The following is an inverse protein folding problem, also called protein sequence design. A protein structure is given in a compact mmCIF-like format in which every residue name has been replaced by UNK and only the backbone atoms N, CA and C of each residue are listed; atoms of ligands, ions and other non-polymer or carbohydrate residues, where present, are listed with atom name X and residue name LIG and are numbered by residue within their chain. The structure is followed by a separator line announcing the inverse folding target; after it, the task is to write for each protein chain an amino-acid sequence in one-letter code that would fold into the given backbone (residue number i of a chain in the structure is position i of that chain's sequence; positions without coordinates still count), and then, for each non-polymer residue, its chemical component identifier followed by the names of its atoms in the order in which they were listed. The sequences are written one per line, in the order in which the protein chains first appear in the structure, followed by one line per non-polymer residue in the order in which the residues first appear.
data_IF_380166942258
#
_entry.id   IF_380166942258
#
_cell.length_a   1.000
_cell.length_b   1.000
_cell.length_c   1.000
_cell.angle_alpha   90.00
_cell.angle_beta   90.00
_cell.angle_gamma   90.00
#
_symmetry.space_group_name_H-M   'P 1'
#
loop_
_entity.id
_entity.type
_entity.pdbx_description
1 polymer ?
#
# COMPACT_ATOMS: atom_id res chain seq x y z
N UNK A 1 6.74 -18.38 -12.73
CA UNK A 1 5.65 -17.63 -12.17
C UNK A 1 5.95 -16.73 -11.13
N UNK A 2 5.68 -15.64 -11.20
CA UNK A 2 5.89 -14.29 -10.57
C UNK A 2 4.90 -14.34 -9.25
N UNK A 3 5.21 -14.83 -7.97
CA UNK A 3 3.81 -15.02 -7.23
C UNK A 3 4.71 -14.02 -6.15
N UNK A 4 4.10 -13.31 -5.22
CA UNK A 4 4.08 -12.41 -4.32
C UNK A 4 4.08 -12.90 -2.78
N UNK A 5 5.36 -12.21 -2.74
CA UNK A 5 6.25 -12.30 -1.39
C UNK A 5 6.17 -12.02 0.17
N UNK A 6 5.37 -12.00 1.24
CA UNK A 6 5.10 -11.16 2.08
C UNK A 6 6.74 -10.79 2.67
N UNK A 7 7.35 -11.82 2.80
CA UNK A 7 8.78 -11.45 3.96
C UNK A 7 9.88 -11.47 3.19
N UNK A 8 10.00 -11.14 1.71
CA UNK A 8 10.68 -10.06 0.68
C UNK A 8 10.85 -8.56 1.13
N UNK A 9 11.80 -7.80 0.57
CA UNK A 9 11.27 -6.67 0.47
C UNK A 9 10.99 -6.13 -0.26
N UNK A 10 10.21 -5.40 -0.37
CA UNK A 10 8.52 -4.67 -1.14
C UNK A 10 9.49 -3.17 -1.68
N UNK A 11 8.93 -2.89 -3.07
CA UNK A 11 8.61 -2.39 -3.91
C UNK A 11 7.09 -2.14 -4.60
N UNK A 12 6.40 -1.92 -3.99
CA UNK A 12 4.63 -1.79 -4.58
C UNK A 12 4.54 -0.67 -5.43
N UNK A 13 3.46 -0.49 -6.70
CA UNK A 13 3.38 0.39 -7.26
C UNK A 13 1.43 0.18 -6.79
N UNK A 14 1.18 1.35 -6.10
CA UNK A 14 -0.30 1.42 -5.53
C UNK A 14 -1.02 2.32 -6.63
N UNK A 15 -2.15 1.75 -7.55
CA UNK A 15 -2.71 2.48 -8.56
C UNK A 15 -4.41 2.09 -8.14
N UNK A 16 -4.71 1.78 -6.72
CA UNK A 16 -5.77 2.08 -6.80
C UNK A 16 -6.75 3.70 -6.25
N UNK A 17 -6.69 4.37 -6.50
CA UNK A 17 -7.08 5.60 -5.76
C UNK A 17 -7.82 6.54 -6.82
N UNK A 18 -7.90 5.86 -8.14
CA UNK A 18 -8.79 6.28 -8.81
C UNK A 18 -10.01 5.72 -8.76
N UNK A 19 -10.52 4.96 -7.69
CA UNK A 19 -11.63 4.14 -7.38
C UNK A 19 -12.03 5.35 -6.54
N UNK A 20 -11.99 5.68 -5.96
CA UNK A 20 -12.33 6.97 -4.94
C UNK A 20 -12.01 8.44 -5.43
N UNK A 21 -10.86 8.97 -6.05
CA UNK A 21 -10.90 10.00 -6.36
C UNK A 21 -11.37 10.20 -7.93
N UNK A 22 -12.45 9.58 -8.82
CA UNK A 22 -12.33 9.73 -9.94
C UNK A 22 -10.60 9.60 -10.83
N UNK A 23 -10.40 10.61 -12.46
CA UNK A 23 -9.59 10.72 -12.92
C UNK A 23 -9.05 11.55 -12.48
N UNK A 24 -7.55 10.92 -11.84
CA UNK A 24 -6.07 11.40 -11.54
C UNK A 24 -5.31 11.83 -12.06
N UNK A 25 -4.29 13.00 -12.48
CA UNK A 25 -3.13 12.98 -12.86
C UNK A 25 -1.80 11.23 -12.78
N UNK A 26 -1.38 11.40 -13.99
CA UNK A 26 -1.17 9.83 -13.86
C UNK A 26 -1.53 8.60 -14.06
N UNK A 27 -2.71 8.56 -13.38
CA UNK A 27 -3.87 6.92 -14.02
C UNK A 27 -4.79 7.92 -14.90
N UNK A 28 -4.52 8.76 -15.84
CA UNK A 28 -5.48 9.14 -17.04
C UNK A 28 -5.52 7.75 -18.23
N UNK A 29 -4.12 7.10 -18.35
CA UNK A 29 -4.19 6.10 -18.95
C UNK A 29 -3.47 4.84 -17.93
N UNK A 30 -4.57 3.62 -17.14
CA UNK A 30 -3.40 2.99 -16.75
C UNK A 30 -2.63 2.10 -17.16
N UNK A 31 -2.92 1.53 -17.90
CA UNK A 31 -2.17 0.83 -18.76
C UNK A 31 -0.45 0.96 -19.20
N UNK A 32 -0.67 2.68 -19.86
CA UNK A 32 0.99 3.11 -20.32
C UNK A 32 1.61 2.95 -18.36
N UNK A 33 1.16 3.52 -17.37
CA UNK A 33 1.64 3.12 -15.82
C UNK A 33 1.64 2.05 -15.73
N UNK A 34 1.23 0.42 -16.22
CA UNK A 34 1.46 0.12 -15.68
C UNK A 34 2.87 -0.78 -16.39
N UNK A 35 2.69 -0.33 -17.37
CA UNK A 35 4.00 -0.89 -18.60
C UNK A 35 5.15 -0.45 -18.06
N UNK A 36 5.32 1.06 -17.79
CA UNK A 36 6.30 2.06 -17.23
C UNK A 36 6.83 0.68 -15.81
N UNK A 37 5.56 1.14 -15.15
CA UNK A 37 6.76 0.18 -13.74
C UNK A 37 6.78 -1.01 -13.85
N UNK A 38 6.36 -1.97 -14.93
CA UNK A 38 7.16 -2.88 -14.90
C UNK A 38 8.73 -3.31 -15.49
N UNK A 39 8.47 -2.07 -16.66
CA UNK A 39 9.91 -2.00 -17.52
C UNK A 39 10.51 -1.09 -16.08
N UNK A 40 10.30 -0.61 -15.05
CA UNK A 40 11.36 0.37 -14.30
C UNK A 40 11.90 -0.84 -12.80
N UNK A 41 11.00 -2.15 -13.09
CA UNK A 41 11.18 -3.05 -11.88
C UNK A 41 10.56 -2.73 -10.42
N UNK A 42 9.17 -2.22 -10.73
CA UNK A 42 8.68 -2.94 -9.53
C UNK A 42 8.51 -4.27 -8.93
N UNK A 43 8.28 -4.69 -7.80
CA UNK A 43 7.95 -6.12 -7.26
C UNK A 43 6.62 -6.51 -7.44
N UNK A 44 5.40 -5.30 -7.48
CA UNK A 44 4.29 -5.84 -7.38
C UNK A 44 3.58 -4.54 -7.64
N UNK A 45 2.31 -5.16 -8.15
CA UNK A 45 1.00 -3.82 -8.83
C UNK A 45 -0.15 -4.06 -7.63
N UNK A 46 -0.20 -2.80 -6.91
CA UNK A 46 -1.59 -3.54 -6.07
C UNK A 46 -2.43 -2.10 -6.71
N UNK A 47 -3.87 -2.78 -7.31
CA UNK A 47 -4.92 -1.95 -7.86
C UNK A 47 -6.00 -2.67 -7.79
N UNK A 48 -7.14 -1.63 -8.84
CA UNK A 48 -8.82 -1.86 -8.82
C UNK A 48 -9.14 -3.05 -9.61
N UNK A 49 -10.44 -3.56 -9.34
CA UNK A 49 -10.94 -4.82 -10.36
C UNK A 49 -11.12 -4.67 -11.46
N UNK A 50 -11.28 -3.51 -11.93
CA UNK A 50 -11.75 -2.72 -12.98
C UNK A 50 -10.30 -2.64 -13.96
N UNK A 51 -9.41 -1.91 -13.35
CA UNK A 51 -7.94 -2.12 -13.80
C UNK A 51 -7.73 -3.80 -13.96
N UNK A 52 -7.97 -4.26 -13.21
CA UNK A 52 -7.19 -5.80 -13.44
C UNK A 52 -7.74 -6.41 -14.31
N UNK A 53 -9.26 -6.07 -14.41
CA UNK A 53 -10.09 -6.77 -15.33
C UNK A 53 -9.60 -6.48 -16.73
N UNK A 54 -9.72 -4.98 -17.18
CA UNK A 54 -9.33 -4.52 -18.50
C UNK A 54 -7.87 -4.97 -18.83
N UNK A 55 -6.91 -5.06 -18.12
CA UNK A 55 -5.72 -4.74 -18.04
C UNK A 55 -5.18 -5.69 -17.85
N UNK A 56 -5.71 -6.90 -18.20
CA UNK A 56 -5.40 -8.59 -17.26
C UNK A 56 -3.98 -9.24 -17.66
N UNK A 57 -3.92 -8.88 -19.35
CA UNK A 57 -2.43 -9.55 -20.01
C UNK A 57 -1.07 -8.36 -19.81
N UNK A 58 -1.70 -7.26 -19.23
CA UNK A 58 -0.10 -6.42 -18.94
C UNK A 58 -0.12 -7.01 -17.39
N UNK A 59 -1.09 -7.31 -16.60
CA UNK A 59 -0.78 -7.66 -15.29
C UNK A 59 -0.25 -9.40 -14.99
N UNK A 60 -1.28 -9.96 -15.18
CA UNK A 60 -1.05 -11.59 -14.58
C UNK A 60 0.13 -12.04 -15.32
N UNK A 61 0.68 -12.89 -14.39
CA UNK A 61 1.94 -13.46 -14.79
C UNK A 61 3.43 -12.26 -15.57
N UNK A 62 2.72 -12.04 -15.08
CA UNK A 62 4.10 -10.83 -15.98
C UNK A 62 5.25 -9.92 -14.98
N UNK A 63 3.91 -9.31 -13.43
CA UNK A 63 4.33 -8.88 -11.91
C UNK A 63 3.00 -9.27 -11.50
N UNK A 64 3.75 -9.39 -9.72
CA UNK A 64 2.76 -9.85 -8.65
C UNK A 64 1.43 -9.02 -8.74
N UNK A 65 0.55 -9.03 -8.85
CA UNK A 65 -0.63 -8.38 -8.98
C UNK A 65 -1.57 -8.38 -7.46
N UNK A 66 -1.80 -7.53 -6.71
CA UNK A 66 -2.72 -7.35 -5.60
C UNK A 66 -4.25 -6.65 -5.56
N UNK A 67 -5.20 -7.45 -5.69
CA UNK A 67 -6.77 -6.77 -5.82
C UNK A 67 -6.90 -5.97 -4.38
N UNK A 68 -7.13 -4.57 -4.44
CA UNK A 68 -8.24 -3.94 -3.57
C UNK A 68 -9.32 -4.69 -3.46
N UNK A 69 -9.97 -5.24 -2.30
CA UNK A 69 -10.87 -6.16 -2.24
C UNK A 69 -11.92 -5.24 -1.63
N UNK A 70 -11.94 -4.02 -0.84
CA UNK A 70 -12.81 -3.85 -0.28
C UNK A 70 -12.53 -2.01 -0.37
N UNK A 71 -13.66 -1.28 -0.25
CA UNK A 71 -13.94 0.58 -0.71
C UNK A 71 -15.20 1.61 0.41
N UNK A 72 -15.18 2.29 0.55
CA UNK A 72 -16.20 3.52 0.80
C UNK A 72 -16.22 4.24 -0.07
N UNK A 73 -17.12 5.19 0.50
CA UNK A 73 -17.19 6.76 -0.60
C UNK A 73 -16.22 7.52 -1.23
N UNK A 74 -16.45 7.51 -2.57
CA UNK A 74 -16.24 8.76 -3.37
C UNK A 74 -15.24 10.04 -2.17
N UNK A 75 -14.23 11.07 -2.77
CA UNK A 75 -14.30 12.31 -2.62
C UNK A 75 -15.53 13.27 -3.19
N UNK A 76 -16.38 13.03 -3.42
CA UNK A 76 -17.65 13.48 -3.77
C UNK A 76 -18.58 13.39 -2.44
N UNK A 77 -18.19 12.94 -1.95
CA UNK A 77 -19.10 12.37 -0.72
C UNK A 77 -18.56 12.67 0.51
N UNK A 78 -17.51 12.32 0.92
CA UNK A 78 -17.26 12.94 2.11
C UNK A 78 -15.22 12.72 1.81
N UNK A 79 -14.74 13.26 2.65
CA UNK A 79 -12.96 14.22 2.63
C UNK A 79 -12.60 12.67 3.40
N UNK A 80 -11.07 12.29 2.75
CA UNK A 80 -10.50 11.08 3.37
C UNK A 80 -10.41 11.21 4.75
N UNK A 81 -9.97 9.85 5.32
CA UNK A 81 -10.63 9.30 6.53
C UNK A 81 -11.81 10.09 7.59
N UNK A 82 -12.58 10.32 7.06
CA UNK A 82 -14.19 10.81 7.32
C UNK A 82 -14.82 9.23 7.51
N UNK A 83 -14.53 8.12 6.32
CA UNK A 83 -15.18 6.86 6.20
C UNK A 83 -16.38 6.57 6.78
N UNK A 84 -17.64 7.36 6.79
CA UNK A 84 -18.66 6.67 7.41
C UNK A 84 -19.36 5.37 6.87
N UNK A 85 -18.60 4.96 5.71
CA UNK A 85 -19.06 3.74 5.37
C UNK A 85 -18.41 3.06 4.40
N UNK A 86 -18.17 1.64 4.57
CA UNK A 86 -16.77 0.72 4.02
C UNK A 86 -17.74 -0.73 3.95
N UNK A 87 -17.25 -1.16 3.14
CA UNK A 87 -17.93 -2.75 2.37
C UNK A 87 -16.85 -3.46 1.71
N UNK A 88 -16.94 -4.61 1.63
CA UNK A 88 -16.58 -5.63 1.12
C UNK A 88 -17.22 -5.30 -0.41
N UNK A 89 -16.17 -5.07 -1.39
CA UNK A 89 -16.89 -4.92 -2.65
C UNK A 89 -16.41 -6.49 -3.69
N UNK A 90 -15.18 -7.09 -3.48
CA UNK A 90 -15.04 -8.20 -4.32
C UNK A 90 -14.25 -9.50 -3.43
N UNK A 91 -15.05 -10.44 -4.00
CA UNK A 91 -14.74 -11.45 -3.06
C UNK A 91 -13.62 -12.35 -3.37
N UNK A 92 -12.98 -13.64 -3.00
CA UNK A 92 -12.16 -14.47 -3.12
C UNK A 92 -12.37 -14.90 -4.35
N UNK A 93 -13.58 -15.55 -5.11
CA UNK A 93 -14.09 -15.85 -6.26
C UNK A 93 -13.69 -15.03 -7.51
N UNK A 94 -13.85 -13.70 -7.22
CA UNK A 94 -13.31 -12.64 -8.02
C UNK A 94 -11.88 -12.55 -8.51
N UNK A 95 -11.30 -12.50 -7.36
CA UNK A 95 -9.72 -12.59 -7.09
C UNK A 95 -9.59 -13.96 -7.80
N UNK A 96 -9.61 -15.12 -7.37
CA UNK A 96 -9.50 -16.18 -8.45
C UNK A 96 -9.34 -16.07 -9.73
N UNK A 97 -10.70 -16.08 -10.31
CA UNK A 97 -11.29 -15.23 -11.32
C UNK A 97 -10.76 -14.34 -12.39
N UNK A 98 -10.22 -13.38 -11.67
CA UNK A 98 -8.80 -12.52 -12.55
C UNK A 98 -7.65 -13.06 -12.27
N UNK A 99 -6.92 -13.95 -11.05
CA UNK A 99 -5.67 -14.61 -11.25
C UNK A 99 -4.90 -14.13 -10.73
N UNK A 100 -5.17 -13.16 -9.54
CA UNK A 100 -4.20 -11.96 -8.90
C UNK A 100 -3.11 -13.38 -7.76
N UNK A 101 -2.20 -12.38 -7.50
CA UNK A 101 -1.29 -13.06 -6.33
C UNK A 101 -1.47 -12.57 -5.00
N UNK A 102 -1.93 -11.81 -4.68
CA UNK A 102 -2.59 -11.05 -3.27
C UNK A 102 -3.86 -10.25 -3.41
N UNK A 103 -3.77 -10.01 -1.90
CA UNK A 103 -5.24 -8.92 -1.85
C UNK A 103 -4.89 -8.24 -1.15
N UNK A 104 -5.66 -6.88 -1.00
CA UNK A 104 -5.43 -5.42 -0.26
C UNK A 104 -6.74 -5.32 0.37
N UNK A 105 -6.77 -5.20 1.80
CA UNK A 105 -7.91 -4.98 2.75
C UNK A 105 -7.82 -3.60 3.21
N UNK A 106 -8.53 -2.64 4.04
CA UNK A 106 -8.41 -1.23 4.62
C UNK A 106 -9.06 -1.72 6.37
N UNK A 107 -7.72 -1.38 7.13
CA UNK A 107 -8.42 -1.16 8.76
C UNK A 107 -8.44 0.06 9.03
N UNK A 108 -9.83 0.79 9.80
CA UNK A 108 -9.51 2.22 10.20
C UNK A 108 -9.96 2.34 11.29
N UNK A 109 -9.18 2.78 12.68
CA UNK A 109 -8.91 2.31 13.29
C UNK A 109 -9.79 3.74 13.90
N UNK A 110 -9.92 3.83 15.02
CA UNK A 110 -11.16 5.09 15.79
C UNK A 110 -12.26 5.15 15.09
N UNK A 111 -12.61 4.77 14.03
CA UNK A 111 -13.29 5.59 12.93
C UNK A 111 -14.82 5.18 12.97
N UNK A 112 -15.60 5.80 11.94
CA UNK A 112 -17.13 4.98 12.41
C UNK A 112 -17.02 3.46 12.46
N UNK A 113 -16.70 3.43 10.96
CA UNK A 113 -16.27 1.81 10.06
C UNK A 113 -15.48 0.89 10.70
N UNK A 114 -14.52 1.64 12.11
CA UNK A 114 -13.55 0.54 12.51
C UNK A 114 -13.65 -0.89 12.35
N UNK A 115 -15.14 -1.43 13.20
CA UNK A 115 -15.58 -2.90 13.52
C UNK A 115 -16.19 -2.99 11.82
N UNK A 116 -16.80 -2.67 10.91
CA UNK A 116 -16.59 -3.24 9.39
C UNK A 116 -15.48 -3.35 8.94
N UNK A 117 -14.61 -2.42 9.09
CA UNK A 117 -13.15 -2.96 8.56
C UNK A 117 -12.58 -4.28 8.78
N UNK A 118 -12.45 -4.62 10.17
CA UNK A 118 -12.10 -5.30 10.71
C UNK A 118 -12.87 -6.77 10.52
N UNK A 119 -14.37 -6.26 10.57
CA UNK A 119 -14.78 -8.05 9.79
C UNK A 119 -14.47 -8.34 8.70
N UNK A 120 -14.55 -6.95 7.63
CA UNK A 120 -14.08 -7.24 6.03
C UNK A 120 -12.94 -8.33 6.29
N UNK A 121 -11.75 -7.48 6.97
CA UNK A 121 -10.42 -8.36 7.40
C UNK A 121 -10.43 -9.35 7.52
N UNK A 122 -11.07 -10.05 8.44
CA UNK A 122 -10.94 -11.42 9.23
C UNK A 122 -11.94 -12.09 8.32
N UNK A 123 -13.04 -11.58 8.11
CA UNK A 123 -13.41 -12.76 6.64
C UNK A 123 -13.16 -13.40 5.25
N UNK A 124 -12.17 -11.92 4.74
CA UNK A 124 -11.15 -12.04 3.91
C UNK A 124 -9.88 -13.03 4.15
N UNK A 125 -9.06 -12.71 5.58
CA UNK A 125 -8.30 -13.71 6.13
C UNK A 125 -8.49 -14.86 5.77
N UNK A 126 -9.55 -15.39 6.39
CA UNK A 126 -9.95 -16.83 5.82
C UNK A 126 -10.08 -17.43 5.32
N UNK A 127 -10.96 -16.83 3.82
CA UNK A 127 -10.99 -17.17 2.98
C UNK A 127 -9.50 -17.16 1.74
N UNK A 128 -8.51 -15.89 2.18
CA UNK A 128 -7.40 -16.05 1.28
C UNK A 128 -6.46 -16.79 2.25
N UNK A 129 -6.77 -17.23 3.27
CA UNK A 129 -6.08 -18.76 3.45
C UNK A 129 -6.31 -19.89 2.54
N UNK A 130 -7.51 -20.18 2.60
CA UNK A 130 -7.87 -20.97 2.04
C UNK A 130 -7.60 -21.14 -0.04
N UNK A 131 -7.44 -19.99 -0.21
CA UNK A 131 -7.31 -19.66 -1.28
C UNK A 131 -5.36 -19.40 -1.61
N UNK A 132 -4.46 -19.96 -1.13
CA UNK A 132 -2.93 -19.46 -0.44
C UNK A 132 -2.98 -18.19 -1.41
N UNK A 133 -3.73 -17.06 -0.82
CA UNK A 133 -3.21 -15.83 -0.91
C UNK A 133 -2.68 -14.64 -0.49
N UNK A 134 -1.75 -14.26 -0.11
CA UNK A 134 -1.29 -13.33 1.24
C UNK A 134 -2.73 -11.99 1.18
N UNK A 135 -2.56 -11.65 1.93
CA UNK A 135 -3.39 -10.57 2.40
C UNK A 135 -2.89 -9.16 3.12
N UNK A 136 -2.37 -8.44 2.31
CA UNK A 136 -2.51 -7.04 2.81
C UNK A 136 -3.10 -6.41 3.36
N UNK A 137 -2.75 -5.96 4.62
CA UNK A 137 -3.93 -4.89 5.38
C UNK A 137 -3.47 -3.20 5.28
N UNK A 138 -4.09 -2.43 4.86
CA UNK A 138 -3.90 -0.96 5.10
C UNK A 138 -4.46 -0.18 6.36
N UNK A 139 -3.54 -0.26 7.74
CA UNK A 139 -3.75 -0.15 8.52
C UNK A 139 -3.72 1.51 8.95
N UNK A 140 -4.44 2.13 9.22
CA UNK A 140 -4.30 3.90 9.08
C UNK A 140 -5.55 4.03 10.72
N UNK A 141 -4.64 4.27 11.33
CA UNK A 141 -5.46 5.62 12.74
C UNK A 141 -6.23 6.86 11.84
N UNK A 142 -7.66 7.19 12.40
CA UNK A 142 -8.33 8.43 11.97
C UNK A 142 -8.53 9.14 13.24
N UNK A 143 -8.44 10.32 12.62
CA UNK A 143 -8.96 11.82 13.84
C UNK A 143 -10.24 11.48 14.56
N UNK A 144 -9.90 11.78 15.34
CA UNK A 144 -11.44 11.50 16.69
C UNK A 144 -10.62 11.82 18.10
N UNK A 145 -12.00 11.84 18.91
CA UNK A 145 -11.74 12.14 20.45
C UNK A 145 -10.55 11.37 20.79
N UNK A 146 -10.06 10.52 20.31
CA UNK A 146 -9.25 9.21 21.12
C UNK A 146 -8.37 9.08 20.44
N UNK A 147 -7.68 9.59 19.32
CA UNK A 147 -6.77 9.93 18.48
C UNK A 147 -6.65 11.52 18.09
N UNK A 148 -6.63 12.28 18.68
CA UNK A 148 -6.22 13.75 18.15
C UNK A 148 -4.92 13.62 17.14
N UNK A 149 -4.11 12.76 16.94
CA UNK A 149 -3.23 12.96 15.53
C UNK A 149 -3.05 11.69 14.81
N UNK A 150 -3.94 11.56 13.86
CA UNK A 150 -3.22 9.90 13.12
C UNK A 150 -2.50 9.72 12.76
N UNK A 151 -1.08 10.51 12.90
CA UNK A 151 0.06 10.14 12.70
C UNK A 151 0.77 9.83 14.30
N UNK A 152 0.02 9.80 15.39
CA UNK A 152 0.99 9.23 16.53
C UNK A 152 1.44 8.22 16.46
N UNK A 153 2.64 7.90 16.77
CA UNK A 153 3.48 6.48 16.70
C UNK A 153 2.46 5.26 17.44
N UNK A 154 2.25 5.81 18.54
CA UNK A 154 0.90 4.46 19.24
C UNK A 154 -0.10 4.04 18.34
N UNK A 155 -0.87 5.00 18.33
CA UNK A 155 -2.11 4.85 17.15
C UNK A 155 -1.67 4.10 15.81
N UNK A 156 -0.48 4.50 15.12
CA UNK A 156 -0.12 4.02 13.96
C UNK A 156 0.27 2.09 14.63
N UNK A 157 1.10 2.12 15.46
CA UNK A 157 1.65 0.83 16.05
C UNK A 157 0.03 -0.05 16.69
N UNK A 158 -0.89 0.50 16.90
CA UNK A 158 -1.60 -0.23 17.35
C UNK A 158 -2.73 -0.47 16.33
N UNK A 159 -3.19 -0.09 15.56
CA UNK A 159 -3.84 0.03 14.15
C UNK A 159 -3.18 -0.99 13.57
N UNK A 160 -1.38 -1.31 13.36
CA UNK A 160 -0.86 -2.31 12.60
C UNK A 160 -0.99 -4.08 13.55
N UNK A 161 -0.59 -3.68 14.86
CA UNK A 161 -0.89 -4.77 16.06
C UNK A 161 -2.43 -5.39 15.50
N UNK A 162 -3.54 -4.39 15.35
CA UNK A 162 -5.02 -4.95 15.33
C UNK A 162 -5.07 -5.51 13.56
N UNK A 163 -4.66 -4.76 12.79
CA UNK A 163 -4.72 -5.79 11.49
C UNK A 163 -3.89 -7.20 11.05
N UNK A 164 -2.94 -7.10 11.81
CA UNK A 164 -2.29 -9.01 12.78
C UNK A 164 -3.21 -9.36 12.72
N UNK A 165 -3.52 -9.11 14.16
CA UNK A 165 -4.37 -10.04 14.90
C UNK A 165 -5.44 -10.35 14.00
N UNK A 166 -6.32 -9.68 12.84
CA UNK A 166 -7.29 -10.03 12.17
C UNK A 166 -6.78 -10.84 10.84
N UNK A 167 -5.65 -11.35 11.10
CA UNK A 167 -5.18 -12.17 9.46
C UNK A 167 -4.08 -10.99 8.53
N UNK A 168 -3.72 -10.47 8.78
CA UNK A 168 -2.72 -9.54 7.96
C UNK A 168 -1.66 -10.46 7.63
N UNK A 169 -1.12 -10.70 6.79
CA UNK A 169 0.12 -11.03 6.43
C UNK A 169 1.41 -9.68 6.31
N UNK A 170 1.15 -8.96 5.34
CA UNK A 170 1.73 -7.68 5.42
C UNK A 170 0.66 -7.00 5.83
N UNK A 171 1.36 -5.76 6.46
CA UNK A 171 0.43 -4.37 7.21
C UNK A 171 1.29 -3.50 6.21
N UNK A 172 0.54 -2.27 5.56
CA UNK A 172 0.58 -1.06 4.77
C UNK A 172 0.05 0.29 6.30
N UNK A 173 0.75 1.14 6.05
CA UNK A 173 0.69 2.11 7.01
C UNK A 173 1.46 3.49 6.98
N UNK A 174 1.40 4.58 7.32
CA UNK A 174 2.28 5.70 7.36
C UNK A 174 3.46 5.84 7.92
N UNK A 175 4.46 6.41 7.42
CA UNK A 175 5.69 6.67 8.76
C UNK A 175 4.91 7.90 9.59
N UNK A 176 6.11 7.71 10.69
CA UNK A 176 5.45 8.52 12.02
C UNK A 176 6.04 9.28 12.07
N UNK A 177 7.00 10.09 11.48
CA UNK A 177 8.03 11.12 11.45
C UNK A 177 9.63 10.75 11.90
N UNK A 178 10.02 10.33 12.22
CA UNK A 178 11.28 9.34 12.11
C UNK A 178 11.53 8.21 12.87
N UNK A 179 12.42 7.78 12.44
CA UNK A 179 12.85 6.14 12.68
C UNK A 179 12.70 5.66 13.78
N UNK A 180 12.85 6.56 15.14
CA UNK A 180 12.66 6.20 16.87
C UNK A 180 10.91 5.52 16.99
N UNK A 181 10.54 6.63 16.20
CA UNK A 181 8.72 6.42 16.40
C UNK A 181 8.75 5.64 15.04
N UNK A 182 8.93 4.96 14.17
CA UNK A 182 8.54 3.78 13.19
C UNK A 182 9.01 2.63 13.63
N UNK A 183 10.14 2.24 14.59
CA UNK A 183 10.24 1.62 15.38
C UNK A 183 9.43 0.83 16.13
N UNK A 184 8.90 1.44 16.83
CA UNK A 184 8.04 1.27 17.50
C UNK A 184 7.05 0.55 16.88
N UNK A 185 6.55 0.69 15.31
CA UNK A 185 5.43 0.21 14.58
C UNK A 185 5.53 -1.10 14.32
N UNK A 186 7.39 -1.00 13.65
CA UNK A 186 7.77 -2.65 12.99
C UNK A 186 8.00 -3.21 14.11
N UNK A 187 8.75 -3.17 15.26
CA UNK A 187 8.38 -3.77 16.66
C UNK A 187 7.61 -4.26 17.34
N UNK A 188 6.12 -3.56 17.17
CA UNK A 188 5.04 -3.95 17.45
C UNK A 188 4.23 -4.98 16.50
N UNK A 189 4.52 -5.30 15.10
CA UNK A 189 3.73 -5.64 14.43
C UNK A 189 4.81 -7.42 13.79
N UNK A 190 4.02 -8.14 14.19
CA UNK A 190 4.82 -9.66 14.16
C UNK A 190 5.41 -9.84 12.27
N UNK A 191 4.30 -9.25 11.46
CA UNK A 191 4.23 -9.27 10.15
C UNK A 191 5.26 -8.30 9.41
N UNK A 192 5.86 -8.33 8.39
CA UNK A 192 6.24 -7.10 7.73
C UNK A 192 5.58 -5.63 7.48
N UNK A 193 5.80 -4.62 7.69
CA UNK A 193 5.31 -3.42 7.97
C UNK A 193 6.16 -2.55 6.82
N UNK A 194 4.94 -2.30 5.73
CA UNK A 194 5.15 -1.34 4.68
C UNK A 194 5.11 -0.13 4.74
N UNK A 195 5.64 0.95 4.23
CA UNK A 195 5.23 2.63 4.07
C UNK A 195 4.25 2.86 2.82
N UNK A 196 3.05 3.32 3.34
CA UNK A 196 2.42 4.20 1.99
C UNK A 196 3.05 5.53 1.82
N UNK A 197 3.21 5.68 0.84
CA UNK A 197 3.05 7.28 0.37
C UNK A 197 2.69 8.05 0.67
N UNK A 198 1.45 8.04 1.28
CA UNK A 198 0.95 9.37 1.93
C UNK A 198 0.31 10.59 0.25
N UNK A 199 0.40 11.43 0.90
CA UNK A 199 0.50 12.95 -0.18
C UNK A 199 1.45 12.81 -0.94
N UNK A 200 1.36 13.23 -2.27
CA UNK A 200 2.70 13.72 -2.40
C UNK A 200 3.54 14.49 -1.68
N UNK A 201 4.55 14.21 -1.45
CA UNK A 201 5.59 14.81 -0.73
C UNK A 201 6.39 16.09 -1.83
N UNK A 202 6.64 17.10 -0.59
CA UNK A 202 7.17 18.30 -1.49
C UNK A 202 8.88 17.99 -2.77
N UNK A 203 9.32 16.99 -2.03
CA UNK A 203 10.59 17.12 -2.46
C UNK A 203 10.54 15.72 -2.53
N UNK A 204 11.24 14.47 -3.64
CA UNK A 204 11.65 13.23 -4.21
C UNK A 204 12.94 13.02 -3.07
N UNK A 205 14.08 13.96 -2.61
CA UNK A 205 14.83 13.70 -1.92
C UNK A 205 14.37 13.28 -0.42
N UNK A 206 13.45 14.51 -0.16
CA UNK A 206 12.45 14.18 1.48
C UNK A 206 11.86 12.53 1.71
N UNK A 207 11.35 12.60 0.06
CA UNK A 207 10.78 11.09 -0.18
C UNK A 207 11.73 9.84 -0.16
N UNK A 208 12.52 9.67 -0.62
CA UNK A 208 13.88 9.09 -0.14
C UNK A 208 14.39 8.94 1.45
N UNK A 209 14.94 10.22 2.09
CA UNK A 209 15.11 10.01 3.37
C UNK A 209 13.69 9.57 4.12
N UNK A 210 12.17 9.55 3.70
CA UNK A 210 11.64 8.53 4.45
C UNK A 210 11.71 6.95 4.50
N UNK A 211 12.02 6.85 2.31
CA UNK A 211 12.20 5.65 2.73
C UNK A 211 13.98 4.96 3.38
N UNK A 212 14.47 5.89 3.72
CA UNK A 212 15.73 5.29 4.65
C UNK A 212 15.81 4.83 5.60
N UNK A 213 14.83 5.73 6.51
CA UNK A 213 14.82 5.88 7.71
C UNK A 213 13.68 4.93 7.88
N UNK A 214 12.45 4.50 7.05
CA UNK A 214 11.78 3.59 7.14
C UNK A 214 11.97 2.14 7.75
N UNK A 215 13.48 1.59 6.59
CA UNK A 215 13.88 0.92 6.24
C UNK A 215 15.10 0.57 7.52
N UNK A 216 15.33 1.35 8.09
CA UNK A 216 16.79 1.47 9.34
C UNK A 216 15.69 1.08 10.39
N UNK A 217 14.44 1.51 10.50
CA UNK A 217 13.12 1.14 11.62
C UNK A 217 13.27 0.00 11.57
N UNK A 218 13.42 -1.12 10.49
CA UNK A 218 13.01 -2.72 9.96
C UNK A 218 12.08 -2.33 9.45
N UNK A 219 10.98 -1.81 8.95
CA UNK A 219 10.19 -1.60 7.58
C UNK A 219 10.81 -2.15 6.50
N UNK A 220 10.09 -3.07 5.90
CA UNK A 220 10.22 -3.65 5.00
C UNK A 220 10.02 -3.54 3.09
N UNK A 221 9.92 -2.11 3.08
CA UNK A 221 9.69 -1.22 2.17
C UNK A 221 8.27 -0.74 1.88
N UNK A 222 8.11 -0.26 0.48
CA UNK A 222 7.00 0.85 0.58
C UNK A 222 5.87 0.26 -0.73
N UNK A 223 4.60 0.66 -0.23
CA UNK A 223 3.40 0.90 -1.19
C UNK A 223 3.06 2.07 -1.67
N UNK A 224 3.78 2.70 -2.93
CA UNK A 224 4.01 4.22 -3.21
C UNK A 224 3.13 4.58 -4.61
N UNK A 225 2.30 5.48 -4.31
CA UNK A 225 1.70 5.68 -5.76
C UNK A 225 1.76 7.38 -5.95
N UNK A 226 1.08 7.73 -5.66
CA UNK A 226 0.95 9.22 -5.75
C UNK A 226 2.52 9.99 -5.97
N UNK A 227 3.24 9.61 -5.18
CA UNK A 227 4.84 9.84 -4.99
C UNK A 227 6.34 9.52 -6.59
N UNK A 228 5.03 8.10 -7.44
CA UNK A 228 5.90 7.83 -8.50
C UNK A 228 4.84 8.39 -9.26
N UNK A 229 3.96 7.90 -9.55
CA UNK A 229 3.28 7.98 -10.79
C UNK A 229 2.87 9.83 -11.16
N UNK A 230 3.00 10.60 -10.35
CA UNK A 230 2.92 12.26 -10.07
C UNK A 230 4.52 12.56 -10.33
N UNK A 231 5.29 11.89 -10.45
CA UNK A 231 7.08 12.07 -10.57
C UNK A 231 6.99 13.27 -11.87
N UNK A 232 7.69 13.79 -11.95
CA UNK A 232 8.25 14.01 -13.86
C UNK A 232 8.96 12.81 -14.51
N UNK A 233 9.94 11.93 -13.95
CA UNK A 233 10.57 11.15 -14.13
C UNK A 233 9.85 9.79 -13.31
N UNK A 234 8.78 9.06 -13.69
CA UNK A 234 8.03 7.85 -12.74
C UNK A 234 9.31 6.72 -12.49
N UNK A 235 9.63 6.14 -13.70
CA UNK A 235 10.85 5.29 -13.63
C UNK A 235 12.24 5.68 -13.34
N UNK A 236 12.72 6.73 -12.98
CA UNK A 236 13.91 6.95 -12.58
C UNK A 236 13.30 6.82 -10.94
N UNK A 237 12.77 7.64 -10.21
CA UNK A 237 12.09 7.79 -8.58
C UNK A 237 11.89 5.90 -8.51
N UNK A 238 11.85 4.98 -9.56
CA UNK A 238 11.58 3.48 -9.16
C UNK A 238 13.20 3.13 -9.35
N UNK A 239 13.38 3.68 -9.89
CA UNK A 239 15.05 3.31 -9.82
C UNK A 239 15.88 3.63 -8.68
N UNK A 240 15.65 4.59 -8.44
CA UNK A 240 16.39 5.27 -6.68
C UNK A 240 15.97 4.50 -5.19
N UNK A 241 14.05 4.32 -5.71
CA UNK A 241 13.51 3.34 -4.70
C UNK A 241 14.22 2.01 -4.56
N UNK A 242 14.21 1.63 -5.78
CA UNK A 242 14.76 0.46 -6.13
C UNK A 242 16.75 -0.22 -5.16
N UNK A 243 17.34 1.64 -5.37
CA UNK A 243 18.15 1.60 -4.77
C UNK A 243 18.85 1.54 -3.86
N UNK A 244 17.60 1.64 -2.86
CA UNK A 244 17.58 1.80 -1.00
C UNK A 244 17.13 0.56 -0.58
N UNK A 245 15.85 -0.20 -1.17
CA UNK A 245 15.12 -1.05 -0.96
C UNK A 245 16.07 -2.64 -0.92
N UNK A 246 16.64 -2.47 -2.26
CA UNK A 246 17.23 -3.87 -2.81
C UNK A 246 18.70 -3.76 -2.70
N UNK A 247 19.29 -2.85 -2.86
CA UNK A 247 21.29 -2.72 -3.02
C UNK A 247 21.61 -2.09 -1.84
N UNK A 248 20.78 -1.81 -0.97
CA UNK A 248 21.04 -1.07 0.39
C UNK A 248 21.70 0.08 -0.02
N UNK A 249 21.34 1.22 -1.28
CA UNK A 249 22.06 2.27 -0.88
C UNK A 249 21.54 3.18 -0.24
N UNK A 250 22.21 4.49 -0.34
CA UNK A 250 21.77 5.87 0.86
C UNK A 250 21.03 6.60 -0.18
N UNK A 251 20.86 7.33 0.62
CA UNK A 251 20.10 8.93 -0.03
C UNK A 251 20.39 9.87 -1.02
N UNK A 252 22.00 9.53 -0.67
CA UNK A 252 22.92 10.14 -2.19
C UNK A 252 22.97 9.24 -3.22
N UNK A 253 23.36 8.29 -3.20
CA UNK A 253 23.35 7.04 -4.09
C UNK A 253 21.92 7.07 -5.03
N UNK A 254 20.84 7.43 -4.28
CA UNK A 254 19.75 7.14 -4.94
C UNK A 254 18.90 8.33 -5.60
N UNK A 255 19.46 9.67 -5.07
CA UNK A 255 19.21 10.53 -5.32
C UNK A 255 20.32 11.06 -7.02
N UNK A 256 21.24 10.85 -6.83
CA UNK A 256 21.61 10.41 -8.15
C UNK A 256 21.21 10.21 -9.54
N UNK A 257 19.91 9.08 -9.19
CA UNK A 257 19.65 8.25 -10.24
C UNK A 257 18.20 9.04 -10.32
N UNK A 258 18.16 9.94 -9.81
CA UNK A 258 16.52 11.28 -10.03
C UNK A 258 17.28 11.93 -11.27
N UNK A 259 18.39 11.99 -11.36
CA UNK A 259 18.73 13.44 -12.46
C UNK A 259 18.66 12.75 -14.08
#
# INVERSE_FOLDING_TARGET
MTTYTPDAPQLVLAMDHARLMGVVPGLEDPGETIEMAIEAGVDAIMTSYGVIKRYRDQLIGRVPTLLRVDGGPSVYREDWLANTQWRLLHTIDDAQALGVDGLCSMVFLGSEVEMDTLAITAEIARHALDASLPLMVEALPCPGARIPDPNDAQAMADACRLAFEHGADVVKTYATGDAESFARVTGGCPVPVVVAGGPKMDTETAMLQVVKETLDAGGRGVVFGRNVWQAPNPAAVIGALRNLIHDGGTVESASALLA
#
